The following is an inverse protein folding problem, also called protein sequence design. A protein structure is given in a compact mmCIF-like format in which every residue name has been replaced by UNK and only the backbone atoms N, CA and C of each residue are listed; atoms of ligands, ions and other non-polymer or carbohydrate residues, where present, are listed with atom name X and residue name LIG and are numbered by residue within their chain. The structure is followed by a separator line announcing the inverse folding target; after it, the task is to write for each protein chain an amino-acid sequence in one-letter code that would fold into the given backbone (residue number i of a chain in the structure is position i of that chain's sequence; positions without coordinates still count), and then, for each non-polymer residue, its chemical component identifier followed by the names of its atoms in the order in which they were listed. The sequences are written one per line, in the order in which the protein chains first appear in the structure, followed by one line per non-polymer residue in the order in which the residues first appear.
data_IF_052444453075
#
_entry.id   IF_052444453075
#
_cell.length_a   1.000
_cell.length_b   1.000
_cell.length_c   1.000
_cell.angle_alpha   90.00
_cell.angle_beta   90.00
_cell.angle_gamma   90.00
#
_symmetry.space_group_name_H-M   'P 1'
#
loop_
_entity.id
_entity.type
_entity.pdbx_description
1 polymer ?
#
# COMPACT_ATOMS: atom_id res chain seq x y z
N UNK A 1 1.42 -11.87 -14.03
CA UNK A 1 2.09 -10.71 -13.62
C UNK A 1 3.52 -11.64 -13.48
N UNK A 2 4.66 -11.11 -14.05
CA UNK A 2 6.04 -11.82 -13.40
C UNK A 2 6.14 -11.14 -12.29
N UNK A 3 7.45 -12.83 -11.66
CA UNK A 3 7.73 -12.76 -9.94
C UNK A 3 8.25 -11.09 -10.09
N UNK A 4 9.36 -10.90 -10.82
CA UNK A 4 10.16 -9.45 -10.69
C UNK A 4 8.92 -8.18 -10.74
N UNK A 5 8.03 -8.41 -11.62
CA UNK A 5 6.53 -7.52 -11.50
C UNK A 5 5.97 -6.79 -10.20
N UNK A 6 5.42 -8.15 -9.92
CA UNK A 6 4.96 -8.22 -8.60
C UNK A 6 6.33 -7.92 -7.29
N UNK A 7 7.10 -7.78 -7.38
CA UNK A 7 8.64 -7.44 -6.41
C UNK A 7 8.41 -5.82 -6.51
N UNK A 8 8.68 -5.37 -7.68
CA UNK A 8 8.90 -3.48 -7.87
C UNK A 8 7.33 -2.95 -7.81
N UNK A 9 6.38 -3.55 -8.14
CA UNK A 9 4.87 -3.31 -7.69
C UNK A 9 4.88 -3.07 -5.59
N UNK A 10 5.37 -3.89 -5.34
CA UNK A 10 5.48 -3.77 -3.83
C UNK A 10 6.26 -2.67 -3.46
N UNK A 11 7.25 -2.65 -3.75
CA UNK A 11 8.50 -1.33 -3.40
C UNK A 11 8.03 0.03 -3.94
N UNK A 12 7.21 0.05 -4.99
CA UNK A 12 6.53 1.02 -5.55
C UNK A 12 5.36 1.21 -4.71
N UNK A 13 4.60 0.75 -4.39
CA UNK A 13 3.21 0.96 -3.31
C UNK A 13 3.65 1.23 -2.14
N UNK A 14 4.39 0.61 -1.33
CA UNK A 14 5.31 1.27 0.15
C UNK A 14 5.68 2.15 -0.32
N UNK A 15 6.57 2.99 -0.81
CA UNK A 15 6.89 4.25 -1.24
C UNK A 15 6.03 4.93 -0.84
N UNK A 16 4.79 4.67 -1.36
CA UNK A 16 3.29 6.04 -1.25
C UNK A 16 2.97 5.74 -0.16
N UNK A 17 3.07 5.26 0.72
CA UNK A 17 2.68 4.95 2.44
C UNK A 17 3.87 5.98 3.12
N UNK A 18 3.35 6.89 3.82
CA UNK A 18 3.83 8.25 4.33
C UNK A 18 3.50 8.38 5.95
N UNK A 19 3.67 9.20 6.71
CA UNK A 19 3.19 9.59 7.73
C UNK A 19 3.00 10.88 7.48
N UNK A 20 1.65 11.31 8.04
CA UNK A 20 1.41 13.01 8.07
C UNK A 20 2.01 13.69 9.43
N UNK A 21 3.20 14.90 8.62
CA UNK A 21 4.21 14.66 9.77
C UNK A 21 3.52 16.10 10.14
N UNK A 22 2.18 16.86 9.48
CA UNK A 22 1.80 17.97 10.05
C UNK A 22 0.45 17.51 11.27
N UNK A 23 0.23 16.29 11.12
CA UNK A 23 -1.15 16.08 12.26
C UNK A 23 -0.82 16.18 14.03
N UNK A 24 -1.25 16.32 14.94
CA UNK A 24 -1.49 16.61 15.82
C UNK A 24 -1.63 15.18 16.91
N UNK A 25 -1.65 14.17 15.89
CA UNK A 25 -1.55 12.65 16.28
C UNK A 25 -1.06 11.86 14.72
N UNK A 26 -0.51 10.56 15.29
CA UNK A 26 -0.23 10.00 14.16
C UNK A 26 -1.40 9.31 12.90
N UNK A 27 -1.33 9.54 11.84
CA UNK A 27 -1.56 9.38 10.63
C UNK A 27 -1.23 8.87 9.99
N UNK A 28 -1.47 7.75 9.35
CA UNK A 28 -0.88 7.24 7.78
C UNK A 28 -1.35 7.82 6.57
N UNK A 29 -0.92 7.77 5.29
CA UNK A 29 -1.40 8.26 4.41
C UNK A 29 -1.08 7.62 3.51
N UNK A 30 -1.75 6.78 2.92
CA UNK A 30 -1.71 6.01 1.24
C UNK A 30 -1.98 7.07 -0.34
N UNK A 31 -0.91 7.61 -0.70
CA UNK A 31 -1.21 8.29 -2.20
C UNK A 31 -1.81 7.10 -3.31
N UNK A 32 -2.50 7.39 -2.62
CA UNK A 32 -3.78 6.21 -3.91
C UNK A 32 -3.25 6.44 -5.61
N UNK A 33 -2.71 5.09 -5.97
CA UNK A 33 -2.16 5.52 -7.20
C UNK A 33 -3.60 5.86 -8.62
N UNK A 34 -3.71 6.57 -9.28
CA UNK A 34 -4.52 6.57 -10.44
C UNK A 34 -3.42 5.68 -11.63
N UNK A 35 -4.63 4.77 -13.10
CA UNK A 35 -3.69 4.33 -13.32
C UNK A 35 -2.49 4.46 -14.47
N UNK A 36 -3.14 5.84 -14.52
CA UNK A 36 -1.97 6.70 -15.43
C UNK A 36 -0.66 6.36 -14.44
N UNK A 37 -0.35 6.43 -13.45
CA UNK A 37 0.83 6.41 -12.06
C UNK A 37 1.36 5.29 -12.96
N UNK A 38 0.36 4.11 -12.57
CA UNK A 38 1.02 2.46 -13.18
C UNK A 38 1.91 2.48 -14.75
N UNK A 39 0.98 3.18 -15.49
CA UNK A 39 1.78 3.42 -16.73
C UNK A 39 3.21 4.41 -16.44
N UNK A 40 3.15 5.71 -15.83
CA UNK A 40 4.24 6.02 -15.69
C UNK A 40 5.68 5.38 -15.12
N UNK A 41 4.96 4.36 -14.14
CA UNK A 41 6.00 2.94 -13.48
C UNK A 41 6.25 2.31 -14.65
N UNK A 42 5.98 2.54 -15.72
CA UNK A 42 5.62 1.47 -16.61
C UNK A 42 5.61 -0.11 -16.60
N UNK A 43 4.44 -0.17 -15.65
CA UNK A 43 3.35 -1.33 -15.19
C UNK A 43 2.57 -1.45 -16.71
N UNK A 44 2.44 -2.65 -16.44
CA UNK A 44 1.09 -3.26 -17.81
C UNK A 44 -0.16 -3.04 -17.39
N UNK A 45 -1.11 -3.17 -18.62
CA UNK A 45 -2.64 -3.24 -18.40
C UNK A 45 -2.98 -4.22 -16.74
N UNK A 46 -1.93 -5.09 -17.23
CA UNK A 46 -2.09 -6.51 -16.42
C UNK A 46 -2.11 -5.71 -15.34
N UNK A 47 -1.25 -4.94 -14.54
CA UNK A 47 -0.93 -4.80 -13.26
C UNK A 47 -2.25 -3.63 -12.85
N UNK A 48 -2.80 -3.17 -13.64
CA UNK A 48 -3.71 -2.42 -12.85
C UNK A 48 -5.18 -3.14 -13.21
N UNK A 49 -5.30 -4.08 -13.71
CA UNK A 49 -6.69 -4.63 -13.82
C UNK A 49 -6.67 -5.81 -11.92
N UNK A 50 -5.73 -6.45 -11.71
CA UNK A 50 -4.73 -7.18 -11.14
C UNK A 50 -5.03 -6.44 -9.74
N UNK A 51 -4.88 -4.93 -9.62
CA UNK A 51 -4.99 -3.71 -8.63
C UNK A 51 -6.46 -3.02 -8.41
N UNK A 52 -5.60 -2.04 -8.90
CA UNK A 52 -6.95 -0.73 -9.16
C UNK A 52 -8.43 -1.65 -9.06
N UNK A 53 -8.67 -2.04 -10.24
CA UNK A 53 -9.70 -2.87 -10.64
C UNK A 53 -10.52 -3.90 -9.97
N UNK A 54 -9.68 -4.28 -8.78
CA UNK A 54 -9.88 -5.38 -8.04
C UNK A 54 -10.25 -5.17 -6.72
N UNK A 55 -11.70 -6.06 -6.16
CA UNK A 55 -12.36 -5.35 -5.01
C UNK A 55 -11.81 -5.89 -3.61
N UNK A 56 -10.83 -6.09 -3.78
CA UNK A 56 -10.23 -6.31 -2.33
C UNK A 56 -9.00 -4.74 -2.25
N UNK A 57 -8.63 -3.61 -3.75
CA UNK A 57 -8.02 -3.17 -3.13
C UNK A 57 -8.77 -1.79 -2.77
N UNK A 58 -9.93 -1.80 -2.32
CA UNK A 58 -10.27 -0.58 -1.67
C UNK A 58 -10.34 -1.25 0.04
N UNK A 59 -9.83 -1.98 0.42
CA UNK A 59 -10.37 -2.90 1.39
C UNK A 59 -8.42 -2.39 2.07
N UNK A 60 -7.93 -2.74 1.04
CA UNK A 60 -6.27 -2.50 1.24
C UNK A 60 -5.95 -1.28 1.61
N UNK A 61 -6.79 -0.14 0.50
CA UNK A 61 -6.50 1.12 1.26
C UNK A 61 -7.09 1.45 2.93
N UNK A 62 -8.38 0.99 2.80
CA UNK A 62 -9.16 1.57 4.32
C UNK A 62 -8.09 0.50 5.74
N UNK A 63 -7.65 -0.48 5.31
CA UNK A 63 -6.63 -0.93 6.35
C UNK A 63 -5.16 -0.15 6.79
N UNK A 64 -5.14 -0.03 5.69
CA UNK A 64 -3.56 1.16 5.32
C UNK A 64 -3.40 2.18 6.45
N UNK A 65 -4.81 2.80 5.70
CA UNK A 65 -5.09 3.93 6.36
C UNK A 65 -5.34 4.39 8.00
N UNK A 66 -6.31 3.33 8.47
CA UNK A 66 -6.75 3.03 9.50
C UNK A 66 -6.10 2.02 10.29
N UNK A 67 -4.84 2.17 10.13
CA UNK A 67 -3.39 1.05 10.77
C UNK A 67 -2.78 2.07 12.31
N UNK A 68 -3.14 3.45 12.00
CA UNK A 68 -3.05 3.94 13.79
C UNK A 68 -3.90 3.49 14.53
N UNK A 69 -5.34 3.46 14.09
CA UNK A 69 -6.43 3.26 14.98
C UNK A 69 -6.23 1.86 15.88
N UNK A 70 -5.52 0.85 15.17
CA UNK A 70 -5.33 -0.27 15.72
C UNK A 70 -3.78 -0.24 16.89
N UNK A 71 -3.30 0.55 16.55
CA UNK A 71 -1.55 0.83 17.69
C UNK A 71 -1.66 0.60 18.68
N UNK A 72 -0.26 -0.04 19.35
CA UNK A 72 -0.76 -0.25 20.53
C UNK A 72 -0.02 1.39 21.48
N UNK A 73 -0.70 1.51 22.59
CA UNK A 73 -0.05 2.85 22.86
C UNK A 73 1.12 3.32 22.80
N UNK A 74 2.15 2.30 23.30
CA UNK A 74 3.34 2.46 23.17
C UNK A 74 4.19 2.01 21.55
N UNK A 75 3.63 1.75 20.72
CA UNK A 75 4.05 1.45 19.35
C UNK A 75 4.48 3.23 18.51
N UNK A 76 5.58 3.38 18.19
CA UNK A 76 6.44 4.59 17.79
C UNK A 76 5.41 4.64 16.18
N UNK A 77 5.75 5.84 15.87
CA UNK A 77 5.12 6.20 14.63
C UNK A 77 5.64 5.33 13.41
N UNK A 78 7.27 4.83 13.48
CA UNK A 78 7.59 4.32 12.51
C UNK A 78 7.41 2.73 12.67
N UNK A 79 7.10 2.56 13.93
CA UNK A 79 6.93 0.88 13.67
C UNK A 79 5.30 1.26 13.16
N UNK A 80 4.46 1.53 12.94
CA UNK A 80 3.09 2.08 12.69
C UNK A 80 2.85 2.75 10.82
N UNK A 81 4.32 2.98 10.98
CA UNK A 81 4.06 3.12 9.64
C UNK A 81 4.49 1.90 8.84
N UNK A 82 5.75 1.38 9.42
CA UNK A 82 6.01 0.20 8.84
C UNK A 82 5.16 -1.53 8.77
N UNK A 83 3.88 -1.22 9.98
CA UNK A 83 3.03 -2.03 9.90
C UNK A 83 2.41 -2.18 8.61
N UNK A 84 1.62 -0.63 8.38
CA UNK A 84 0.91 -0.14 7.27
C UNK A 84 1.72 -0.54 6.01
N UNK A 85 3.01 -0.39 5.38
CA UNK A 85 3.76 -0.62 4.35
C UNK A 85 3.74 -2.72 4.17
N UNK A 86 3.67 -2.87 5.38
CA UNK A 86 3.74 -4.44 5.17
C UNK A 86 2.05 -5.25 4.95
N UNK A 87 1.24 -4.62 5.42
CA UNK A 87 -0.15 -4.78 4.93
C UNK A 87 -0.42 -4.84 3.70
N UNK A 88 0.43 -3.85 2.81
CA UNK A 88 0.26 -3.71 1.06
C UNK A 88 0.73 -4.80 0.46
N UNK A 89 1.94 -5.51 1.36
CA UNK A 89 2.70 -6.65 0.86
C UNK A 89 1.90 -7.79 1.20
N UNK A 90 1.34 -7.86 2.42
CA UNK A 90 0.29 -9.41 2.47
C UNK A 90 -0.73 -9.16 1.33
N UNK A 91 -1.23 -7.92 1.40
CA UNK A 91 -2.19 -7.72 0.28
C UNK A 91 -1.70 -8.49 -0.95
N UNK A 92 -0.96 -7.72 -1.59
CA UNK A 92 -0.13 -8.21 -3.19
C UNK A 92 0.31 -9.90 -3.01
N UNK A 93 1.26 -10.07 -1.89
CA UNK A 93 1.17 -11.39 -1.92
C UNK A 93 -0.35 -12.41 -1.75
N UNK A 94 -1.43 -12.19 -1.30
CA UNK A 94 -2.27 -13.15 -0.94
C UNK A 94 -2.62 -13.62 -2.26
N UNK A 95 -2.69 -11.98 -3.31
CA UNK A 95 -3.44 -12.21 -4.29
C UNK A 95 -2.86 -12.71 -5.70
N UNK A 96 -1.52 -12.09 -5.75
CA UNK A 96 -0.82 -12.05 -6.78
C UNK A 96 0.47 -12.90 -6.97
N UNK A 97 1.11 -13.56 -5.73
CA UNK A 97 1.78 -14.85 -5.91
C UNK A 97 1.01 -16.31 -5.82
N UNK A 98 0.96 -16.63 -6.51
CA UNK A 98 -0.18 -18.02 -7.02
C UNK A 98 0.80 -18.86 -7.88
#
# INVERSE_FOLDING_TARGET
MEKEQIIRLHEWLQGRITLDEGADAVKVMFNEPAAEDFKKEGFGEEAVNLTLKSDWWAEMVTDVIETPDFAEPDETPEQILQYARDLVVEYIRKRLYT
#
